data_IF_182830960211
#
_entry.id   IF_182830960211
#
_cell.length_a   1.000
_cell.length_b   1.000
_cell.length_c   1.000
_cell.angle_alpha   90.00
_cell.angle_beta   90.00
_cell.angle_gamma   90.00
#
_symmetry.space_group_name_H-M   'P 1'
#
loop_
_entity.id
_entity.type
_entity.pdbx_description
1 polymer ?
#
# COMPACT_ATOMS: atom_id res chain seq x y z
N UNK A 1 3.89 16.21 4.76
CA UNK A 1 2.61 15.66 4.24
C UNK A 1 2.36 16.20 2.98
N UNK A 2 2.27 17.38 2.18
CA UNK A 2 2.19 18.27 0.96
C UNK A 2 2.44 17.40 -0.56
N UNK A 3 3.49 16.74 -0.55
CA UNK A 3 3.96 15.83 -1.58
C UNK A 3 3.06 14.94 -2.21
N UNK A 4 2.93 13.76 -1.30
CA UNK A 4 1.37 12.86 -1.35
C UNK A 4 0.11 13.36 -1.51
N UNK A 5 -0.11 14.77 -1.07
CA UNK A 5 -1.63 14.92 -0.94
C UNK A 5 -1.68 15.64 -2.69
N UNK A 6 -0.72 16.42 -2.95
CA UNK A 6 -0.29 16.77 -4.71
C UNK A 6 -0.41 15.53 -5.60
N UNK A 7 0.23 14.40 -5.40
CA UNK A 7 0.40 13.43 -5.95
C UNK A 7 -1.42 12.44 -6.02
N UNK A 8 -1.55 12.47 -4.89
CA UNK A 8 -3.30 12.11 -4.91
C UNK A 8 -4.47 13.01 -5.82
N UNK A 9 -4.02 14.33 -5.86
CA UNK A 9 -4.49 15.05 -5.85
C UNK A 9 -4.81 15.36 -7.55
N UNK A 10 -3.62 15.63 -8.19
CA UNK A 10 -3.02 16.67 -9.38
C UNK A 10 -2.21 15.37 -10.17
N UNK A 11 -1.10 14.62 -9.08
CA UNK A 11 -0.47 14.14 -10.39
C UNK A 11 -0.61 12.21 -10.39
N UNK A 12 -2.25 12.04 -10.30
CA UNK A 12 -2.38 10.77 -9.69
C UNK A 12 -2.46 9.91 -11.08
N UNK A 13 -2.49 10.30 -12.24
CA UNK A 13 -2.28 9.43 -13.05
C UNK A 13 -1.00 9.65 -13.29
N UNK A 14 0.56 9.89 -12.80
CA UNK A 14 1.46 9.95 -12.78
C UNK A 14 2.35 9.07 -11.79
N UNK A 15 1.26 8.25 -11.00
CA UNK A 15 1.56 6.88 -10.03
C UNK A 15 1.26 5.80 -10.00
N UNK A 16 1.49 4.51 -10.19
CA UNK A 16 1.01 3.69 -10.14
C UNK A 16 1.03 2.82 -9.00
N UNK A 17 1.22 3.19 -7.82
CA UNK A 17 1.57 3.03 -6.42
C UNK A 17 2.77 3.90 -5.56
N UNK A 18 2.31 3.26 -4.22
CA UNK A 18 3.01 4.02 -3.48
C UNK A 18 3.91 3.32 -2.19
N UNK A 19 5.15 3.42 -1.93
CA UNK A 19 5.48 2.91 -1.30
C UNK A 19 6.21 3.62 0.00
N UNK A 20 5.47 3.20 1.76
CA UNK A 20 6.04 3.76 2.85
C UNK A 20 7.11 3.25 3.27
N UNK A 21 8.49 4.01 3.72
CA UNK A 21 9.82 3.38 4.47
C UNK A 21 9.52 4.13 5.30
N UNK A 22 9.60 3.21 6.68
CA UNK A 22 9.80 3.97 8.15
C UNK A 22 11.11 2.64 8.62
N UNK A 23 11.70 3.62 9.62
CA UNK A 23 12.79 3.06 10.44
C UNK A 23 11.82 2.35 11.44
N UNK A 24 12.63 1.50 11.74
CA UNK A 24 12.16 0.74 13.66
C UNK A 24 12.26 1.36 14.58
N UNK A 25 11.55 1.59 15.50
CA UNK A 25 11.40 2.28 16.67
C UNK A 25 10.28 3.84 16.88
N UNK A 26 9.11 3.98 16.15
CA UNK A 26 8.57 5.19 16.03
C UNK A 26 6.89 5.16 16.14
N UNK A 27 6.38 5.14 17.47
CA UNK A 27 5.42 5.42 17.41
C UNK A 27 4.40 6.34 16.45
N UNK A 28 4.98 7.26 16.43
CA UNK A 28 3.70 8.58 15.29
C UNK A 28 3.91 8.37 14.12
N UNK A 29 4.83 6.98 13.49
CA UNK A 29 4.71 6.33 12.05
C UNK A 29 3.57 5.22 12.39
N UNK A 30 3.42 4.91 13.28
CA UNK A 30 2.47 3.46 13.09
C UNK A 30 1.15 4.53 12.48
N UNK A 31 0.56 5.95 13.28
CA UNK A 31 -0.46 6.73 13.28
C UNK A 31 -0.15 7.18 11.96
N UNK A 32 0.62 7.99 11.20
CA UNK A 32 1.00 8.51 9.86
C UNK A 32 0.83 7.39 9.01
N UNK A 33 0.60 5.64 8.87
CA UNK A 33 0.64 4.72 8.13
C UNK A 33 -0.50 4.11 8.46
N UNK A 34 -0.97 4.49 9.22
CA UNK A 34 -2.92 4.31 8.89
C UNK A 34 -3.57 5.27 8.39
N UNK A 35 -2.97 6.84 8.36
CA UNK A 35 -3.54 7.51 7.67
C UNK A 35 -3.65 7.48 6.43
N UNK A 36 -1.98 7.08 6.27
CA UNK A 36 -1.75 7.38 4.38
C UNK A 36 -2.45 5.91 4.04
N UNK A 37 -2.33 4.70 4.32
CA UNK A 37 -3.38 3.25 4.41
C UNK A 37 -4.59 3.73 3.92
N UNK A 38 -5.40 4.43 4.76
CA UNK A 38 -7.02 4.99 4.46
C UNK A 38 -6.87 6.04 3.37
N UNK A 39 -6.24 6.72 2.81
CA UNK A 39 -6.31 7.48 1.98
C UNK A 39 -6.01 6.91 0.88
N UNK A 40 -4.87 6.27 0.50
CA UNK A 40 -4.79 5.35 -0.41
C UNK A 40 -5.87 4.24 -1.17
N UNK A 41 -6.69 3.64 0.21
CA UNK A 41 -7.59 2.96 -0.07
C UNK A 41 -8.97 3.43 -0.30
N UNK A 42 -9.14 4.64 -0.48
CA UNK A 42 -10.28 5.64 -0.58
C UNK A 42 -9.53 6.13 -2.61
N UNK A 43 -8.49 7.02 -2.73
CA UNK A 43 -7.74 6.84 -4.05
C UNK A 43 -7.80 5.39 -5.09
N UNK A 44 -7.78 4.50 -4.11
CA UNK A 44 -7.63 2.75 -4.84
C UNK A 44 -6.31 2.70 -5.50
N UNK A 45 -5.54 2.62 -4.53
CA UNK A 45 -3.41 2.87 -5.34
C UNK A 45 -3.53 2.05 -4.73
N UNK A 46 -2.50 0.95 -4.94
CA UNK A 46 -1.75 -0.02 -3.98
C UNK A 46 -0.61 0.61 -2.98
N UNK A 47 -0.97 0.36 -2.02
CA UNK A 47 0.24 0.64 -0.67
C UNK A 47 0.99 -0.64 -0.15
N UNK A 48 2.41 0.18 -0.17
CA UNK A 48 3.31 -1.32 0.24
C UNK A 48 3.96 -0.10 1.59
N UNK A 49 3.79 -0.69 2.75
CA UNK A 49 4.56 -0.41 4.44
C UNK A 49 5.82 -1.35 4.03
N UNK A 50 7.13 -0.60 4.19
CA UNK A 50 8.34 -1.25 4.72
C UNK A 50 8.90 -0.58 5.60
N UNK A 51 9.35 -1.68 7.18
CA UNK A 51 9.28 -1.56 7.97
C UNK A 51 11.54 -1.73 8.12
N UNK A 52 12.25 -0.90 7.55
CA UNK A 52 13.43 -0.86 8.26
C UNK A 52 13.75 -1.21 9.32
N UNK A 53 14.14 -2.68 9.73
CA UNK A 53 15.04 -3.04 10.64
C UNK A 53 16.46 -3.70 10.45
N UNK A 54 17.58 -3.20 11.31
CA UNK A 54 18.84 -4.32 11.35
C UNK A 54 18.25 -6.12 11.49
N UNK A 55 17.51 -6.06 11.68
CA UNK A 55 17.19 -7.39 11.81
C UNK A 55 15.95 -8.05 10.40
N UNK A 56 16.30 -6.87 10.02
CA UNK A 56 15.11 -7.80 8.61
C UNK A 56 15.79 -7.85 7.44
N UNK A 57 15.80 -9.54 7.61
CA UNK A 57 16.26 -10.16 6.50
C UNK A 57 16.11 -9.84 5.21
N UNK A 58 17.22 -9.43 4.56
CA UNK A 58 17.05 -9.04 3.26
C UNK A 58 16.15 -9.61 2.19
N UNK A 59 16.33 -10.88 1.81
CA UNK A 59 15.24 -11.94 1.51
C UNK A 59 13.98 -11.50 1.66
N UNK A 60 13.45 -10.99 2.78
CA UNK A 60 11.77 -10.82 2.96
C UNK A 60 11.68 -9.53 2.57
N UNK A 61 12.49 -8.56 2.45
CA UNK A 61 12.05 -7.17 1.81
C UNK A 61 11.89 -7.34 0.29
N UNK A 62 12.87 -8.00 -0.55
CA UNK A 62 13.04 -8.22 -2.15
C UNK A 62 11.95 -8.97 -2.03
N UNK A 63 10.67 -9.88 -1.36
CA UNK A 63 10.12 -10.45 -2.09
C UNK A 63 8.85 -10.00 -1.76
N UNK A 64 8.76 -9.08 -0.96
CA UNK A 64 7.73 -8.00 -0.98
C UNK A 64 7.77 -6.90 -1.85
N UNK A 65 8.73 -6.39 -2.22
CA UNK A 65 8.43 -5.73 -3.38
C UNK A 65 8.42 -6.07 -4.81
N UNK A 66 9.21 -7.51 -5.20
CA UNK A 66 8.53 -7.77 -6.12
C UNK A 66 7.35 -8.55 -6.40
N UNK A 67 6.36 -9.01 -5.15
CA UNK A 67 4.60 -9.31 -5.44
C UNK A 67 4.42 -7.80 -5.15
N UNK A 68 4.96 -6.93 -4.64
CA UNK A 68 3.68 -5.58 -4.95
C UNK A 68 3.80 -4.95 -6.48
N UNK A 69 5.26 -5.20 -7.10
CA UNK A 69 5.31 -4.50 -8.08
C UNK A 69 4.66 -5.55 -9.76
N UNK A 70 4.35 -6.71 -9.11
CA UNK A 70 3.55 -7.83 -9.52
C UNK A 70 1.71 -7.62 -9.53
N UNK A 71 1.62 -6.76 -8.53
CA UNK A 71 0.07 -6.58 -8.04
C UNK A 71 -0.25 -5.44 -8.89
N UNK A 72 1.03 -3.80 -8.94
CA UNK A 72 0.42 -3.24 -9.62
C UNK A 72 0.47 -3.40 -11.29
N UNK A 73 1.36 -4.51 -11.94
CA UNK A 73 0.99 -4.82 -13.14
C UNK A 73 -0.31 -5.95 -13.43
N UNK A 74 -0.82 -6.47 -12.90
CA UNK A 74 -1.94 -7.13 -12.74
C UNK A 74 -2.69 -6.19 -13.06
N UNK A 75 -2.97 -5.30 -12.29
CA UNK A 75 -3.78 -4.24 -12.15
C UNK A 75 -3.74 -3.07 -13.51
N UNK A 76 -2.72 -2.70 -13.68
CA UNK A 76 -2.74 -2.40 -14.98
C UNK A 76 -2.79 -3.12 -16.43
N UNK A 77 -3.04 -4.51 -16.30
CA UNK A 77 -4.29 -5.42 -17.16
C UNK A 77 -4.93 -5.49 -17.11
N UNK A 78 -6.15 -4.60 -15.74
CA UNK A 78 -7.42 -5.09 -15.44
C UNK A 78 -7.46 -6.75 -15.06
N UNK A 79 -6.45 -7.33 -14.54
CA UNK A 79 -6.87 -8.35 -13.75
C UNK A 79 -6.66 -8.07 -12.33
N UNK A 80 -7.54 -7.62 -12.30
CA UNK A 80 -8.40 -7.75 -10.55
C UNK A 80 -8.76 -9.45 -9.79
N UNK A 81 -7.85 -9.76 -9.74
CA UNK A 81 -8.51 -10.72 -8.32
C UNK A 81 -8.98 -10.61 -7.32
N UNK A 82 -10.38 -10.99 -7.67
CA UNK A 82 -11.85 -10.70 -7.18
C UNK A 82 -11.57 -10.18 -5.23
N UNK A 83 -11.65 -9.11 -5.07
CA UNK A 83 -12.14 -8.79 -3.34
C UNK A 83 -12.94 -10.23 -3.08
N UNK A 84 -12.83 -10.85 -2.19
CA UNK A 84 -13.99 -12.03 -1.67
C UNK A 84 -14.68 -10.57 -0.46
N UNK A 85 -15.29 -9.60 -0.55
CA UNK A 85 -16.46 -8.69 -0.17
C UNK A 85 -17.41 -9.62 0.47
N UNK A 86 -17.80 -10.18 1.80
CA UNK A 86 -18.94 -10.07 2.44
C UNK A 86 -19.35 -11.54 2.25
N UNK A 87 -18.93 -12.77 3.34
CA UNK A 87 -19.48 -13.51 3.59
C UNK A 87 -20.82 -12.88 4.29
N UNK A 88 -21.70 -12.46 3.78
CA UNK A 88 -23.01 -12.09 4.66
C UNK A 88 -23.69 -13.33 5.40
N UNK A 89 -23.12 -13.19 6.67
CA UNK A 89 -24.14 -13.83 7.57
C UNK A 89 -25.16 -13.09 7.94
N UNK A 90 -26.55 -13.24 7.16
CA UNK A 90 -27.45 -12.83 7.26
C UNK A 90 -28.50 -13.63 6.84
N UNK A 91 -28.62 -14.47 6.87
CA UNK A 91 -29.84 -15.66 6.90
C UNK A 91 -29.78 -16.42 8.14
N UNK A 92 -30.16 -15.37 9.18
CA UNK A 92 -31.61 -16.06 10.30
C UNK A 92 -32.45 -14.42 10.50
#
# INVERSE_FOLDING_TARGET
MQAIRFFLTKGRDEIDGVIFLISFACGPDSLISELIMRDMKVVGLPFLEIIMDEHSGEAGLLTRVESFVEMIRRKKKGLTVGRRDKLTIKSV
#
